data_IF_264086771519
#
_entry.id   IF_264086771519
#
_cell.length_a   1.000
_cell.length_b   1.000
_cell.length_c   1.000
_cell.angle_alpha   90.00
_cell.angle_beta   90.00
_cell.angle_gamma   90.00
#
_symmetry.space_group_name_H-M   'P 1'
#
loop_
_entity.id
_entity.type
_entity.pdbx_description
1 polymer ?
#
# COMPACT_ATOMS: atom_id res chain seq x y z
N UNK A 1 1.03 -32.90 -20.20
CA UNK A 1 -0.26 -34.09 -20.52
C UNK A 1 -0.87 -33.83 -19.14
N UNK A 2 -1.78 -33.23 -19.20
CA UNK A 2 -3.44 -33.66 -18.06
C UNK A 2 -3.32 -35.11 -17.47
N UNK A 3 -3.21 -35.72 -16.40
CA UNK A 3 -3.75 -36.78 -16.52
C UNK A 3 -5.47 -36.27 -16.47
N UNK A 4 -6.31 -37.37 -17.00
CA UNK A 4 -7.42 -37.52 -17.13
C UNK A 4 -8.35 -37.46 -16.05
N UNK A 5 -8.33 -36.79 -15.01
CA UNK A 5 -9.07 -36.94 -13.59
C UNK A 5 -8.81 -35.71 -12.49
N UNK A 6 -7.96 -34.87 -12.99
CA UNK A 6 -7.56 -33.40 -12.36
C UNK A 6 -8.14 -32.35 -13.04
N UNK A 7 -8.79 -31.65 -11.43
CA UNK A 7 -9.81 -30.49 -12.30
C UNK A 7 -8.43 -29.28 -12.29
N UNK A 8 -8.65 -28.10 -13.48
CA UNK A 8 -7.34 -27.40 -13.99
C UNK A 8 -7.59 -26.30 -12.57
N UNK A 9 -6.32 -26.46 -12.14
CA UNK A 9 -5.80 -25.63 -11.18
C UNK A 9 -5.80 -23.96 -12.02
N UNK A 10 -6.59 -22.56 -11.64
CA UNK A 10 -6.79 -21.44 -12.27
C UNK A 10 -6.42 -20.89 -10.87
N UNK A 11 -5.14 -19.78 -10.87
CA UNK A 11 -4.76 -18.73 -10.33
C UNK A 11 -5.63 -17.55 -10.73
N UNK A 12 -6.27 -17.37 -9.74
CA UNK A 12 -6.42 -15.42 -10.20
C UNK A 12 -6.05 -14.54 -9.06
N UNK A 13 -5.59 -13.43 -9.78
CA UNK A 13 -4.81 -12.41 -9.20
C UNK A 13 -4.69 -11.17 -9.67
N UNK A 14 -5.52 -10.99 -9.49
CA UNK A 14 -6.16 -8.93 -9.58
C UNK A 14 -5.63 -8.15 -8.77
N UNK A 15 -5.19 -7.34 -9.16
CA UNK A 15 -4.92 -5.55 -8.66
C UNK A 15 -5.88 -4.74 -9.02
N UNK A 16 -6.62 -3.63 -7.96
CA UNK A 16 -6.83 -2.56 -8.50
C UNK A 16 -6.39 -2.04 -10.01
N UNK A 17 -7.52 -1.30 -10.79
CA UNK A 17 -7.54 -0.81 -11.43
C UNK A 17 -7.75 0.68 -11.19
N UNK A 18 -7.12 1.73 -11.03
CA UNK A 18 -6.76 2.88 -11.00
C UNK A 18 -7.67 3.22 -9.77
N UNK A 19 -8.04 2.63 -9.00
CA UNK A 19 -8.90 3.01 -7.58
C UNK A 19 -10.50 2.82 -7.87
N UNK A 20 -10.60 2.74 -9.23
CA UNK A 20 -12.12 2.68 -9.86
C UNK A 20 -12.53 1.17 -9.90
N UNK A 21 -12.32 0.07 -10.42
CA UNK A 21 -12.46 -1.34 -9.79
C UNK A 21 -11.86 -2.02 -8.90
N UNK A 22 -12.15 -2.20 -8.02
CA UNK A 22 -11.81 -2.95 -6.50
C UNK A 22 -10.57 -4.43 -7.11
N UNK A 23 -9.97 -4.52 -6.38
CA UNK A 23 -8.97 -6.07 -6.80
C UNK A 23 -10.15 -7.30 -6.70
N UNK A 24 -10.92 -7.08 -5.46
CA UNK A 24 -11.82 -7.81 -4.89
C UNK A 24 -12.47 -7.89 -6.65
N UNK A 25 -13.38 -6.95 -7.01
CA UNK A 25 -14.26 -7.01 -8.18
C UNK A 25 -13.55 -7.38 -9.59
N UNK A 26 -12.67 -6.84 -9.47
CA UNK A 26 -11.29 -7.67 -10.69
C UNK A 26 -11.54 -8.86 -10.84
N UNK A 27 -10.69 -9.78 -9.49
CA UNK A 27 -10.66 -11.08 -9.25
C UNK A 27 -12.01 -11.76 -10.16
N UNK A 28 -13.19 -11.30 -8.91
CA UNK A 28 -14.48 -12.20 -9.47
C UNK A 28 -14.74 -11.84 -10.89
N UNK A 29 -14.71 -10.78 -11.55
CA UNK A 29 -15.25 -10.93 -13.39
C UNK A 29 -14.16 -11.57 -13.68
N UNK A 30 -13.26 -11.67 -13.23
CA UNK A 30 -12.35 -12.95 -14.28
C UNK A 30 -12.55 -14.36 -13.42
N UNK A 31 -13.00 -14.70 -12.64
CA UNK A 31 -13.60 -15.67 -12.09
C UNK A 31 -14.34 -16.03 -12.65
N UNK A 32 -15.71 -15.65 -12.61
CA UNK A 32 -16.71 -15.34 -13.47
C UNK A 32 -16.99 -16.10 -14.83
N UNK A 33 -15.49 -15.67 -15.53
CA UNK A 33 -15.26 -15.45 -16.93
C UNK A 33 -14.21 -16.92 -17.05
N UNK A 34 -13.65 -17.69 -16.05
CA UNK A 34 -12.99 -18.63 -15.68
C UNK A 34 -14.11 -19.96 -15.66
N UNK A 35 -15.05 -19.70 -15.01
CA UNK A 35 -15.92 -20.37 -14.54
C UNK A 35 -16.86 -20.86 -15.97
N UNK A 36 -17.18 -20.03 -16.66
CA UNK A 36 -18.61 -19.67 -17.62
C UNK A 36 -17.26 -20.41 -18.99
N UNK A 37 -15.77 -21.20 -18.94
CA UNK A 37 -15.30 -21.67 -19.80
C UNK A 37 -14.53 -22.76 -19.38
N UNK A 38 -14.81 -23.06 -18.40
CA UNK A 38 -13.87 -24.36 -17.96
C UNK A 38 -14.76 -24.69 -16.88
N UNK A 39 -15.18 -26.31 -16.91
CA UNK A 39 -15.70 -26.95 -16.27
C UNK A 39 -15.42 -27.72 -15.41
N UNK A 40 -15.82 -27.50 -14.08
CA UNK A 40 -14.92 -27.68 -12.87
C UNK A 40 -13.77 -27.28 -12.55
N UNK A 41 -13.50 -26.12 -13.01
CA UNK A 41 -11.92 -25.21 -12.98
C UNK A 41 -11.35 -25.29 -11.08
N UNK A 42 -10.60 -25.47 -10.82
CA UNK A 42 -10.36 -25.41 -9.22
C UNK A 42 -9.96 -23.91 -9.48
N UNK A 43 -10.46 -22.90 -9.18
CA UNK A 43 -10.60 -21.87 -9.11
C UNK A 43 -9.63 -20.61 -7.37
N UNK A 44 -8.71 -20.67 -7.27
CA UNK A 44 -8.38 -19.77 -5.95
C UNK A 44 -8.07 -18.26 -6.55
N UNK A 45 -8.57 -17.48 -5.98
CA UNK A 45 -8.66 -15.80 -5.93
C UNK A 45 -7.30 -15.45 -5.10
N UNK A 46 -6.91 -14.85 -5.77
CA UNK A 46 -5.74 -13.52 -4.37
C UNK A 46 -6.17 -12.27 -4.84
N UNK A 47 -6.74 -11.66 -4.17
CA UNK A 47 -6.55 -10.06 -4.61
C UNK A 47 -5.77 -9.14 -4.05
N UNK A 48 -4.71 -9.22 -4.62
CA UNK A 48 -3.61 -8.40 -4.74
C UNK A 48 -4.15 -6.68 -4.26
N UNK A 49 -3.05 -6.29 -3.35
CA UNK A 49 -2.84 -4.90 -2.89
C UNK A 49 -1.82 -4.46 -3.20
N UNK A 50 -1.51 -3.28 -3.11
CA UNK A 50 -0.64 -2.05 -3.30
C UNK A 50 -0.31 -1.77 -1.72
N UNK A 51 1.34 -0.91 -1.78
CA UNK A 51 1.50 0.06 -0.50
C UNK A 51 0.11 1.54 -0.28
N UNK A 52 -0.85 1.19 -1.42
CA UNK A 52 -2.19 2.49 -0.96
C UNK A 52 -3.18 1.98 -0.34
N UNK A 53 -3.80 1.49 -1.81
CA UNK A 53 -5.54 0.51 -1.58
C UNK A 53 -5.73 -0.98 -1.18
N UNK A 54 -6.50 -1.11 -0.69
CA UNK A 54 -6.84 -2.57 -0.67
C UNK A 54 -6.23 -3.63 0.15
N UNK A 55 -5.54 -2.85 0.52
CA UNK A 55 -4.94 -3.78 2.28
C UNK A 55 -5.53 -4.12 3.23
N UNK A 56 -7.12 -3.78 3.33
CA UNK A 56 -8.00 -3.74 4.69
C UNK A 56 -8.74 -5.13 4.15
N UNK A 57 -9.73 -4.51 2.70
CA UNK A 57 -10.17 -5.81 2.12
C UNK A 57 -10.05 -6.95 1.76
N UNK A 58 -8.56 -6.83 0.77
CA UNK A 58 -7.50 -8.29 0.24
C UNK A 58 -7.05 -8.98 1.59
N UNK A 59 -6.95 -8.62 2.55
CA UNK A 59 -6.47 -9.29 4.24
C UNK A 59 -7.78 -10.31 4.06
N UNK A 60 -8.50 -9.17 4.50
CA UNK A 60 -10.05 -9.92 5.01
C UNK A 60 -10.53 -10.89 4.48
N UNK A 61 -10.38 -11.28 2.79
CA UNK A 61 -10.33 -12.37 2.10
C UNK A 61 -9.98 -13.50 2.59
N UNK A 62 -8.91 -13.79 3.25
CA UNK A 62 -7.71 -14.34 3.34
C UNK A 62 -7.84 -14.98 5.12
N UNK A 63 -8.16 -14.00 5.87
CA UNK A 63 -8.09 -14.05 7.12
C UNK A 63 -9.50 -13.97 7.37
N UNK A 64 -10.26 -14.27 8.93
CA UNK A 64 -11.58 -14.34 9.25
C UNK A 64 -10.37 -13.23 10.77
N UNK A 65 -11.75 -12.05 11.40
CA UNK A 65 -11.43 -11.37 11.97
C UNK A 65 -12.62 -9.98 12.51
N UNK A 66 -12.13 -9.37 13.38
CA UNK A 66 -13.02 -8.33 13.31
C UNK A 66 -12.56 -7.00 12.66
N UNK A 67 -13.46 -6.25 12.16
CA UNK A 67 -13.13 -5.13 12.10
C UNK A 67 -13.92 -3.88 12.47
N UNK A 68 -13.04 -2.79 13.07
CA UNK A 68 -13.52 -1.95 13.76
C UNK A 68 -13.70 -0.40 12.75
N UNK A 69 -14.17 0.16 13.27
CA UNK A 69 -15.48 2.01 12.72
C UNK A 69 -14.70 2.61 13.79
N UNK A 70 -13.94 3.92 13.49
CA UNK A 70 -13.89 5.01 15.08
C UNK A 70 -13.52 6.43 14.41
N UNK A 71 -14.25 7.20 15.36
CA UNK A 71 -13.96 8.76 15.07
C UNK A 71 -12.81 8.79 15.11
N UNK A 72 -11.93 9.29 14.14
CA UNK A 72 -10.59 10.16 14.26
C UNK A 72 -10.24 11.22 13.44
N UNK A 73 -9.19 11.88 13.11
CA UNK A 73 -9.15 13.02 12.62
C UNK A 73 -8.30 12.46 11.18
N UNK A 74 -8.74 13.32 9.69
CA UNK A 74 -8.26 13.47 8.76
C UNK A 74 -6.61 14.56 8.95
N UNK A 75 -5.76 14.77 7.72
CA UNK A 75 -4.44 15.49 7.76
C UNK A 75 -4.65 16.96 7.91
N UNK A 76 -5.98 17.41 7.91
CA UNK A 76 -6.81 18.78 8.45
C UNK A 76 -7.25 18.79 9.47
N UNK A 77 -7.29 17.82 10.56
CA UNK A 77 -7.58 17.71 11.79
C UNK A 77 -9.54 18.08 11.87
N UNK A 78 -10.21 17.57 10.62
CA UNK A 78 -11.24 17.14 10.54
C UNK A 78 -11.84 16.09 10.99
N UNK A 79 -13.21 15.44 11.98
CA UNK A 79 -13.43 14.29 12.57
C UNK A 79 -14.13 13.69 11.28
N UNK A 80 -13.71 12.47 11.24
CA UNK A 80 -14.05 11.53 10.07
C UNK A 80 -14.33 10.19 10.78
N UNK A 81 -14.87 9.27 10.11
CA UNK A 81 -15.13 7.80 10.04
C UNK A 81 -14.04 6.89 9.70
N UNK A 82 -13.05 6.30 10.41
CA UNK A 82 -11.90 5.62 10.06
C UNK A 82 -12.12 4.20 9.79
N UNK A 83 -11.58 3.01 9.29
CA UNK A 83 -11.61 1.70 9.46
C UNK A 83 -9.99 1.23 9.45
N UNK A 84 -9.93 -0.06 10.76
CA UNK A 84 -9.20 -0.83 10.49
C UNK A 84 -9.50 -2.51 10.91
N UNK A 85 -8.62 -3.05 10.63
CA UNK A 85 -9.10 -4.58 10.99
C UNK A 85 -8.22 -5.61 11.90
N UNK A 86 -8.26 -6.30 12.61
CA UNK A 86 -7.79 -7.38 13.29
C UNK A 86 -8.14 -8.88 13.28
N UNK A 87 -7.52 -9.11 12.51
CA UNK A 87 -7.10 -11.07 12.43
C UNK A 87 -7.50 -11.64 13.46
N UNK A 88 -8.36 -13.08 13.37
CA UNK A 88 -8.13 -14.03 14.53
C UNK A 88 -6.31 -14.26 14.79
N UNK A 89 -5.73 -14.26 14.06
CA UNK A 89 -4.43 -14.58 14.76
C UNK A 89 -3.54 -13.30 14.66
N UNK A 90 -4.01 -12.33 15.30
CA UNK A 90 -3.46 -11.13 15.76
C UNK A 90 -2.99 -9.89 15.01
N UNK A 91 -2.73 -10.31 13.43
CA UNK A 91 -2.18 -9.19 12.40
C UNK A 91 -3.63 -7.82 12.57
N UNK A 92 -3.33 -6.64 12.67
CA UNK A 92 -3.34 -5.68 12.72
C UNK A 92 -3.44 -4.81 11.22
N UNK A 93 -4.57 -4.79 10.90
CA UNK A 93 -4.27 -3.96 9.56
C UNK A 93 -5.01 -2.56 9.51
N UNK A 94 -4.12 -1.71 8.95
CA UNK A 94 -4.26 -0.31 8.78
C UNK A 94 -3.71 0.22 7.75
N UNK A 95 -4.60 0.72 7.22
CA UNK A 95 -4.42 1.44 5.77
C UNK A 95 -4.72 3.00 5.73
N UNK A 96 -3.40 3.80 5.64
CA UNK A 96 -3.24 5.75 6.50
C UNK A 96 -3.64 5.88 5.70
N UNK A 97 -4.04 6.06 4.46
CA UNK A 97 -4.75 6.72 2.82
C UNK A 97 -5.84 7.28 3.40
N UNK A 98 -6.61 6.71 4.10
CA UNK A 98 -8.09 6.59 4.93
C UNK A 98 -8.12 7.81 5.64
N UNK A 99 -7.07 8.05 6.14
CA UNK A 99 -7.30 9.31 7.38
C UNK A 99 -6.03 10.15 7.21
N UNK A 100 -5.61 10.35 5.82
CA UNK A 100 -4.27 11.38 5.89
C UNK A 100 -4.53 11.95 4.31
N UNK A 101 -5.48 12.40 4.42
CA UNK A 101 -6.22 12.87 3.07
C UNK A 101 -6.22 14.59 3.15
N UNK A 102 -6.04 15.79 2.93
CA UNK A 102 -6.18 16.49 2.51
C UNK A 102 -6.48 17.45 1.47
N UNK A 103 -6.95 18.64 1.55
CA UNK A 103 -7.44 19.16 0.14
C UNK A 103 -6.93 21.08 0.63
N UNK A 104 -6.06 21.14 1.73
CA UNK A 104 -5.38 22.36 1.99
C UNK A 104 -4.14 22.49 1.98
N UNK A 105 -3.31 23.16 2.27
CA UNK A 105 -2.02 23.50 2.06
C UNK A 105 -1.15 22.03 2.56
N UNK A 106 -0.27 21.42 2.14
CA UNK A 106 0.47 20.44 2.62
C UNK A 106 1.49 20.79 4.06
N UNK A 107 1.62 21.80 4.01
CA UNK A 107 2.23 22.37 5.79
C UNK A 107 1.41 22.23 6.42
N UNK A 108 0.43 22.20 6.63
CA UNK A 108 -0.61 22.37 7.72
C UNK A 108 -1.10 21.01 7.72
N UNK A 109 -0.81 19.58 6.98
CA UNK A 109 -1.13 18.42 7.39
C UNK A 109 -0.77 17.81 8.46
N UNK A 110 -1.37 16.86 8.76
CA UNK A 110 -0.63 16.16 9.86
C UNK A 110 -0.93 14.90 9.79
N UNK A 111 -0.06 13.99 10.51
CA UNK A 111 -0.32 12.05 10.80
C UNK A 111 -1.12 11.88 11.80
N UNK A 112 -1.55 12.95 12.64
CA UNK A 112 -2.09 12.61 13.96
C UNK A 112 -3.49 11.17 14.07
N UNK A 113 -4.13 11.61 13.01
CA UNK A 113 -5.00 10.54 13.44
C UNK A 113 -4.42 9.16 13.04
N UNK A 114 -3.03 8.75 11.92
CA UNK A 114 -2.88 7.25 12.10
C UNK A 114 -2.54 6.75 13.68
N UNK A 115 -1.69 8.10 14.32
CA UNK A 115 -1.38 8.24 15.66
C UNK A 115 -2.83 7.21 16.63
N UNK A 116 -3.70 7.98 16.11
CA UNK A 116 -5.39 7.82 17.50
C UNK A 116 -5.54 6.53 16.86
N UNK A 117 -5.84 5.89 15.33
CA UNK A 117 -5.73 4.74 15.22
C UNK A 117 -4.88 3.56 15.38
N UNK A 118 -3.23 3.85 15.65
CA UNK A 118 -3.00 2.66 16.37
C UNK A 118 -3.26 2.61 17.69
N UNK A 119 -3.23 4.03 18.63
CA UNK A 119 -3.56 4.12 19.84
C UNK A 119 -5.12 3.31 20.52
N UNK A 120 -5.91 3.27 19.54
CA UNK A 120 -7.14 2.48 19.90
C UNK A 120 -7.09 1.01 19.40
N UNK A 121 -6.23 0.75 18.54
CA UNK A 121 -6.04 -0.77 18.41
C UNK A 121 -4.92 -1.52 19.40
N UNK A 122 -3.64 -0.67 19.99
CA UNK A 122 -3.16 -0.88 20.94
C UNK A 122 -3.99 -1.26 22.24
N UNK A 123 -5.10 -0.23 22.47
CA UNK A 123 -6.06 -0.31 23.50
C UNK A 123 -7.03 -1.39 23.71
N UNK A 124 -7.24 -2.24 22.48
CA UNK A 124 -7.63 -3.21 22.12
C UNK A 124 -7.07 -4.34 22.33
N UNK A 125 -5.60 -4.38 22.79
CA UNK A 125 -4.37 -5.36 22.97
C UNK A 125 -4.03 -5.75 21.29
N UNK A 126 -3.82 -4.89 20.34
CA UNK A 126 -2.99 -5.30 19.03
C UNK A 126 -1.68 -5.45 19.82
N UNK A 127 -0.73 -6.01 18.81
CA UNK A 127 0.55 -6.33 19.26
C UNK A 127 1.61 -6.71 17.92
N UNK A 128 0.83 -7.02 16.73
CA UNK A 128 1.20 -7.49 15.51
C UNK A 128 0.49 -6.08 14.54
N UNK A 129 1.23 -5.26 13.72
CA UNK A 129 0.40 -4.56 13.02
C UNK A 129 1.21 -4.41 11.29
N UNK A 130 -0.05 -4.76 10.19
CA UNK A 130 0.38 -4.23 8.92
C UNK A 130 0.15 -2.94 8.76
N UNK A 131 0.72 -1.66 8.21
CA UNK A 131 0.41 -0.36 8.10
C UNK A 131 0.65 -0.32 6.40
N UNK A 132 -0.24 0.10 5.48
CA UNK A 132 -0.13 0.84 4.54
C UNK A 132 0.12 2.34 4.30
N UNK A 133 1.57 2.84 4.04
CA UNK A 133 1.69 4.56 4.15
C UNK A 133 2.03 4.85 3.05
N UNK A 134 1.14 4.23 1.91
CA UNK A 134 1.54 4.93 0.78
C UNK A 134 -0.01 5.88 0.55
N UNK A 135 -0.11 6.49 -0.29
CA UNK A 135 -0.92 7.33 -1.06
C UNK A 135 -1.89 8.30 0.21
N UNK A 136 -0.32 9.13 0.77
CA UNK A 136 -1.21 9.90 1.75
C UNK A 136 -0.67 11.12 1.53
N UNK A 137 -1.70 12.26 2.03
CA UNK A 137 -1.25 13.85 1.89
C UNK A 137 -0.27 14.52 2.88
N UNK A 138 0.26 13.61 3.72
CA UNK A 138 0.72 14.11 5.11
C UNK A 138 2.32 14.10 4.67
N UNK A 139 3.28 14.93 4.96
CA UNK A 139 5.07 15.28 4.99
C UNK A 139 5.58 15.77 6.18
N UNK A 140 4.94 15.30 7.66
CA UNK A 140 5.25 16.22 8.55
C UNK A 140 6.30 14.87 9.25
N UNK A 141 6.80 14.40 8.74
CA UNK A 141 8.00 13.13 8.99
C UNK A 141 7.44 12.29 10.08
N UNK A 142 6.04 12.31 10.31
CA UNK A 142 5.17 11.25 11.33
C UNK A 142 5.17 12.07 12.91
N UNK A 143 5.54 13.34 12.88
CA UNK A 143 5.50 14.10 13.71
C UNK A 143 4.02 14.11 14.57
N UNK A 144 2.74 14.32 14.13
CA UNK A 144 1.81 14.17 14.58
C UNK A 144 1.48 12.87 14.54
N UNK A 145 1.58 11.55 14.50
CA UNK A 145 1.48 10.59 14.99
C UNK A 145 2.08 10.30 16.08
N UNK A 146 3.45 10.62 16.34
CA UNK A 146 3.77 10.53 17.60
C UNK A 146 3.56 11.29 18.51
N UNK A 147 2.72 12.54 18.34
CA UNK A 147 2.47 13.31 19.25
C UNK A 147 1.23 12.63 19.79
N UNK A 148 0.37 12.30 18.76
CA UNK A 148 -0.90 11.33 19.41
C UNK A 148 -0.71 10.18 19.79
N UNK A 149 0.24 9.74 19.86
CA UNK A 149 0.84 7.85 20.49
C UNK A 149 1.57 8.57 21.63
N UNK A 150 1.76 9.81 22.27
CA UNK A 150 2.15 10.58 23.69
C UNK A 150 3.73 11.07 23.41
N UNK A 151 4.06 11.74 22.10
CA UNK A 151 5.38 12.43 22.42
C UNK A 151 4.68 13.54 23.09
N UNK A 152 5.78 14.56 23.49
CA UNK A 152 6.09 15.67 23.56
C UNK A 152 7.17 16.92 22.68
N UNK A 153 6.60 17.71 21.74
CA UNK A 153 7.59 18.25 21.13
C UNK A 153 7.27 20.00 22.22
N UNK A 154 8.57 20.67 22.25
CA UNK A 154 9.06 22.01 23.00
C UNK A 154 9.90 22.58 22.03
N UNK A 155 9.35 24.17 22.23
CA UNK A 155 10.27 24.83 21.28
C UNK A 155 11.15 25.61 22.47
N UNK A 156 12.01 27.00 22.39
CA UNK A 156 13.65 27.65 22.86
C UNK A 156 12.77 27.96 24.65
N UNK A 157 11.45 28.00 24.70
CA UNK A 157 10.50 28.47 25.75
C UNK A 157 10.25 27.77 26.38
N UNK A 158 10.30 26.59 26.11
CA UNK A 158 9.69 25.71 27.15
C UNK A 158 8.23 24.39 26.78
N UNK A 159 7.66 25.65 26.04
CA UNK A 159 6.36 25.83 25.82
C UNK A 159 6.22 24.82 24.77
N UNK A 160 5.20 23.86 24.49
CA UNK A 160 4.51 22.60 23.62
C UNK A 160 4.62 22.84 22.48
N UNK A 161 5.06 22.47 21.69
CA UNK A 161 4.72 22.58 19.78
C UNK A 161 3.81 21.62 19.71
N UNK A 162 2.72 22.29 18.99
CA UNK A 162 1.21 21.23 18.83
C UNK A 162 1.29 21.13 17.39
N UNK A 163 1.66 19.70 17.30
CA UNK A 163 2.08 18.86 15.50
C UNK A 163 0.56 18.81 15.14
N UNK A 164 -0.26 18.73 15.56
CA UNK A 164 -1.53 18.84 14.91
C UNK A 164 -2.20 19.66 14.50
N UNK A 165 -0.84 21.01 14.27
CA UNK A 165 -1.42 21.92 12.77
C UNK A 165 -0.08 21.73 11.79
N UNK A 166 0.47 20.27 11.75
CA UNK A 166 0.98 20.30 10.58
C UNK A 166 2.83 20.38 10.56
N UNK A 167 3.41 19.98 9.48
CA UNK A 167 4.69 20.04 9.15
C UNK A 167 5.54 21.45 9.29
N UNK A 168 4.65 22.37 9.13
CA UNK A 168 4.86 24.13 9.52
C UNK A 168 5.60 24.24 10.93
N UNK A 169 4.94 23.12 11.58
CA UNK A 169 5.27 23.76 13.03
C UNK A 169 7.19 23.07 13.77
N UNK A 170 7.47 22.31 13.06
CA UNK A 170 8.95 21.37 13.31
C UNK A 170 9.59 22.27 13.45
N UNK A 171 9.58 23.42 12.11
CA UNK A 171 10.88 24.65 12.87
C UNK A 171 10.88 25.34 14.11
N UNK A 172 9.68 25.24 14.88
CA UNK A 172 9.38 25.72 16.07
C UNK A 172 10.57 24.47 17.47
N UNK A 173 10.59 23.59 17.19
CA UNK A 173 11.15 21.98 17.68
C UNK A 173 12.20 22.50 18.15
N UNK A 174 12.57 22.47 19.19
CA UNK A 174 14.07 22.63 19.98
C UNK A 174 14.19 21.21 20.89
N UNK A 175 13.18 20.25 21.72
CA UNK A 175 13.50 19.36 22.34
C UNK A 175 12.00 18.24 22.25
N UNK A 176 12.71 17.09 22.26
CA UNK A 176 11.44 16.41 22.03
C UNK A 176 11.72 15.37 23.14
N UNK A 177 10.30 14.99 23.47
CA UNK A 177 10.50 14.23 24.52
C UNK A 177 9.66 12.68 24.55
N UNK A 178 9.74 11.37 24.32
CA UNK A 178 9.42 10.08 24.06
C UNK A 178 8.81 9.83 25.27
N UNK A 179 9.13 9.89 26.73
CA UNK A 179 8.58 9.22 28.25
C UNK A 179 7.41 8.79 28.08
N UNK A 180 6.64 9.78 27.35
CA UNK A 180 4.79 9.40 27.74
C UNK A 180 4.19 8.65 26.25
N UNK A 181 5.22 8.00 25.55
CA UNK A 181 4.57 7.63 24.30
C UNK A 181 3.95 6.10 25.30
N UNK A 182 3.44 5.61 24.05
CA UNK A 182 2.23 4.44 25.07
C UNK A 182 3.14 3.35 25.07
N UNK A 183 2.45 3.10 26.24
CA UNK A 183 3.31 1.75 27.13
C UNK A 183 3.09 0.55 26.31
N UNK A 184 2.32 0.11 25.79
CA UNK A 184 2.55 -1.31 24.86
C UNK A 184 3.21 -0.94 23.21
N UNK A 185 3.87 0.20 22.67
CA UNK A 185 4.52 0.17 21.95
C UNK A 185 5.83 -0.71 21.55
N UNK A 186 6.07 -0.39 23.36
CA UNK A 186 7.55 -1.22 23.18
C UNK A 186 7.57 -3.03 23.03
N UNK A 187 6.24 -2.89 22.75
CA UNK A 187 5.79 -4.79 22.72
C UNK A 187 4.93 -5.02 21.49
N UNK A 188 5.24 -3.50 20.81
CA UNK A 188 4.61 -3.87 19.13
C UNK A 188 5.71 -4.28 18.45
N UNK A 189 5.10 -5.01 17.08
CA UNK A 189 5.81 -5.29 15.77
C UNK A 189 4.93 -4.56 14.98
N UNK A 190 5.88 -3.44 14.31
CA UNK A 190 5.56 -3.03 13.03
C UNK A 190 5.93 -3.73 11.63
N UNK A 191 5.17 -4.25 10.58
CA UNK A 191 5.61 -4.22 9.36
C UNK A 191 4.92 -3.37 8.17
N UNK A 192 6.11 -2.32 7.95
CA UNK A 192 5.36 -1.22 6.91
C UNK A 192 5.14 -0.84 5.69
N UNK A 193 4.70 -1.49 4.94
CA UNK A 193 4.14 -1.62 3.46
C UNK A 193 4.73 -0.35 2.80
N UNK A 194 5.46 -0.60 1.37
CA UNK A 194 5.95 0.66 0.92
C UNK A 194 6.02 -0.17 -0.70
N UNK A 195 5.71 0.22 -1.45
CA UNK A 195 5.92 -0.01 -2.88
C UNK A 195 6.51 1.13 -4.02
N UNK A 196 7.54 1.86 -2.47
CA UNK A 196 8.01 3.09 -3.41
C UNK A 196 8.87 3.50 -3.06
N UNK A 197 10.37 3.69 -3.43
CA UNK A 197 11.28 3.51 -2.67
C UNK A 197 11.62 5.21 -2.87
N UNK A 198 12.10 5.55 -1.67
CA UNK A 198 12.22 7.50 -1.90
C UNK A 198 13.29 7.72 -0.38
N UNK A 199 14.04 8.45 -0.18
CA UNK A 199 14.84 8.92 0.84
C UNK A 199 13.75 10.01 1.69
N UNK A 200 13.83 10.57 3.01
CA UNK A 200 13.11 11.44 3.65
C UNK A 200 13.10 12.94 3.17
N UNK A 201 14.57 13.07 2.69
CA UNK A 201 14.71 14.74 2.66
C UNK A 201 15.66 14.30 1.42
N UNK A 202 16.26 15.60 0.75
CA UNK A 202 16.93 15.45 -0.69
C UNK A 202 16.31 15.17 -1.64
N UNK A 203 17.70 15.10 -2.80
CA UNK A 203 17.01 15.22 -4.42
C UNK A 203 16.20 13.87 -4.83
N UNK A 204 16.06 12.72 -4.08
CA UNK A 204 15.55 11.44 -3.54
C UNK A 204 14.51 11.52 -2.73
N UNK A 205 13.70 11.97 -2.40
CA UNK A 205 12.77 12.50 -1.18
C UNK A 205 11.58 11.94 -2.55
N UNK A 206 10.59 12.02 -1.16
CA UNK A 206 9.08 11.54 -1.84
C UNK A 206 8.82 12.70 -2.44
N UNK A 207 8.51 13.66 -1.80
CA UNK A 207 7.97 15.31 -2.16
C UNK A 207 8.59 15.83 -3.59
N UNK A 208 10.41 15.92 -3.64
CA UNK A 208 11.05 16.11 -4.88
C UNK A 208 10.77 15.09 -6.10
N UNK A 209 10.25 13.60 -5.81
CA UNK A 209 10.29 13.46 -6.57
C UNK A 209 8.27 13.41 -7.09
N UNK A 210 7.52 13.41 -6.27
CA UNK A 210 6.20 13.68 -6.56
C UNK A 210 5.25 15.21 -6.65
N UNK A 211 6.44 16.11 -6.17
CA UNK A 211 5.81 17.52 -6.67
C UNK A 211 4.50 18.00 -7.38
N UNK A 212 4.97 17.74 -8.55
CA UNK A 212 4.06 17.79 -10.10
C UNK A 212 3.39 16.99 -10.17
N UNK A 213 2.94 15.99 -9.62
CA UNK A 213 1.41 14.90 -9.38
C UNK A 213 0.72 15.62 -8.44
N UNK A 214 1.57 16.08 -6.88
CA UNK A 214 0.79 16.73 -6.11
C UNK A 214 0.66 18.28 -6.48
N UNK A 215 0.51 18.63 -7.41
CA UNK A 215 0.49 19.93 -8.09
C UNK A 215 0.81 21.48 -7.33
N UNK A 216 2.14 20.74 -6.79
CA UNK A 216 2.91 21.74 -6.32
C UNK A 216 3.62 22.29 -7.07
N UNK A 217 4.53 23.72 -6.62
CA UNK A 217 5.63 24.03 -6.82
C UNK A 217 6.92 24.00 -6.65
N UNK A 218 7.97 24.10 -7.42
CA UNK A 218 9.31 23.34 -6.76
C UNK A 218 9.58 24.48 -5.85
N UNK A 219 9.24 24.91 -4.86
CA UNK A 219 9.46 26.24 -4.27
C UNK A 219 8.97 25.48 -2.92
N UNK A 220 7.64 25.27 -3.32
CA UNK A 220 6.78 24.74 -2.05
C UNK A 220 7.28 23.13 -1.61
N UNK A 221 8.18 22.44 -2.69
CA UNK A 221 8.12 20.95 -2.87
C UNK A 221 9.99 21.14 -1.47
N UNK A 222 10.69 22.20 -2.25
CA UNK A 222 12.34 22.73 -1.60
C UNK A 222 11.24 22.95 -0.14
N UNK A 223 10.57 23.78 0.73
CA UNK A 223 10.53 23.73 1.62
C UNK A 223 9.82 22.97 2.34
N UNK A 224 8.94 21.83 1.87
CA UNK A 224 8.56 20.71 2.88
C UNK A 224 9.92 19.56 3.12
N UNK A 225 10.35 20.20 1.91
CA UNK A 225 11.84 18.79 1.79
C UNK A 225 13.26 19.51 2.90
N UNK A 226 12.93 21.15 3.00
CA UNK A 226 13.78 21.17 4.28
C UNK A 226 13.22 21.19 5.39
N UNK A 227 12.39 20.98 5.57
CA UNK A 227 11.56 21.25 7.08
C UNK A 227 11.69 19.37 7.37
N UNK A 228 11.55 18.81 6.27
CA UNK A 228 11.51 16.85 6.76
C UNK A 228 13.62 16.97 7.04
N UNK A 229 14.15 17.45 6.47
CA UNK A 229 15.85 17.36 7.18
C UNK A 229 15.75 18.34 8.30
N UNK A 230 15.10 19.71 8.30
CA UNK A 230 15.50 20.24 9.63
C UNK A 230 14.49 19.39 11.04
N UNK A 231 13.90 18.46 10.51
CA UNK A 231 13.19 17.51 11.65
C UNK A 231 14.10 16.14 12.18
N UNK A 232 14.79 15.56 10.80
CA UNK A 232 15.65 14.93 10.93
C UNK A 232 16.96 15.19 11.59
N UNK A 233 17.43 16.30 11.49
CA UNK A 233 18.65 16.93 12.48
C UNK A 233 18.30 16.91 13.60
N UNK A 234 16.96 17.04 14.37
CA UNK A 234 16.53 17.75 15.33
C UNK A 234 16.25 16.34 15.99
N UNK A 235 16.16 14.97 15.89
CA UNK A 235 15.89 13.61 16.10
C UNK A 235 16.60 13.04 16.18
N UNK A 236 17.82 13.32 14.97
CA UNK A 236 19.50 12.96 15.89
C UNK A 236 19.95 13.47 16.63
N UNK A 237 19.70 15.07 17.13
CA UNK A 237 20.18 16.08 18.26
C UNK A 237 19.69 14.85 19.33
N UNK A 238 18.44 15.05 19.66
CA UNK A 238 18.04 15.02 20.76
C UNK A 238 17.45 13.21 20.90
N UNK A 239 16.77 12.28 20.06
CA UNK A 239 17.09 11.22 20.11
C UNK A 239 18.67 10.17 19.85
N UNK A 240 19.18 10.81 19.01
CA UNK A 240 20.41 10.04 18.59
C UNK A 240 19.98 9.11 16.90
N UNK A 241 18.65 9.42 16.35
CA UNK A 241 18.10 8.52 15.35
C UNK A 241 18.49 9.44 13.97
N UNK A 242 19.25 8.41 13.40
CA UNK A 242 19.52 8.69 11.83
C UNK A 242 18.38 8.59 10.50
N UNK A 243 17.26 9.33 10.74
CA UNK A 243 15.83 9.34 9.74
C UNK A 243 16.61 9.33 8.38
N UNK A 244 17.48 10.06 7.93
CA UNK A 244 17.63 10.37 6.69
C UNK A 244 18.63 9.82 5.94
N UNK A 245 18.92 8.33 7.32
CA UNK A 245 19.55 6.92 6.14
C UNK A 245 18.95 6.16 6.04
N UNK A 246 17.78 6.18 6.32
CA UNK A 246 16.93 4.71 6.07
C UNK A 246 16.41 4.66 4.95
N UNK A 247 16.86 3.78 4.26
CA UNK A 247 16.15 3.42 3.28
C UNK A 247 14.93 3.23 3.27
N UNK A 248 13.90 3.59 2.13
CA UNK A 248 12.81 3.98 1.90
C UNK A 248 12.41 5.00 3.45
N UNK A 249 12.80 5.13 3.40
CA UNK A 249 12.68 6.22 5.03
C UNK A 249 11.75 7.03 4.65
N UNK A 250 11.26 7.72 3.26
CA UNK A 250 10.40 8.71 2.46
C UNK A 250 8.73 8.25 2.85
N UNK A 251 8.56 7.32 2.45
CA UNK A 251 7.39 6.86 2.50
C UNK A 251 6.52 6.98 3.24
N UNK A 252 5.63 7.88 3.15
CA UNK A 252 4.30 8.04 3.89
C UNK A 252 4.68 9.60 4.54
N UNK A 253 5.28 10.48 3.72
CA UNK A 253 6.33 11.80 3.69
C UNK A 253 6.97 11.67 5.37
N UNK A 254 7.39 10.69 5.22
CA UNK A 254 8.84 10.50 6.02
C UNK A 254 8.56 9.19 7.74
N UNK A 255 7.24 8.95 7.64
CA UNK A 255 6.91 8.41 8.43
C UNK A 255 7.38 6.95 8.96
N UNK A 256 7.68 6.25 7.51
CA UNK A 256 8.49 4.98 7.91
C UNK A 256 9.65 5.12 8.45
N UNK A 257 10.60 6.51 8.35
CA UNK A 257 12.33 6.56 8.90
C UNK A 257 11.58 6.44 10.47
N UNK A 258 10.34 7.34 10.78
CA UNK A 258 10.10 7.01 12.11
C UNK A 258 9.71 5.63 12.68
N UNK A 259 8.85 4.83 12.33
CA UNK A 259 8.61 3.49 12.43
C UNK A 259 9.72 2.90 12.58
N UNK A 260 11.00 2.72 11.32
CA UNK A 260 12.11 2.24 11.53
C UNK A 260 13.01 2.58 12.83
N UNK A 261 12.73 3.47 13.04
CA UNK A 261 13.67 4.07 14.17
C UNK A 261 13.73 3.91 15.87
N UNK A 262 12.52 4.83 15.36
CA UNK A 262 11.87 4.31 17.02
C UNK A 262 11.20 2.86 17.64
N UNK A 263 10.11 2.65 16.53
CA UNK A 263 9.32 0.69 17.10
C UNK A 263 10.28 -0.08 16.22
N UNK A 264 11.80 -0.11 15.71
CA UNK A 264 12.31 -1.02 14.82
C UNK A 264 11.63 -1.69 14.08
N UNK A 265 10.96 -1.25 13.49
CA UNK A 265 9.83 -2.23 12.27
C UNK A 265 10.39 -2.35 10.95
N UNK A 266 9.76 -3.48 10.57
CA UNK A 266 10.09 -4.27 9.02
C UNK A 266 9.77 -3.28 8.52
N UNK A 267 10.59 -2.74 6.96
CA UNK A 267 9.67 -2.25 5.72
C UNK A 267 9.96 -3.52 4.96
N UNK A 268 8.60 -3.08 4.55
CA UNK A 268 8.17 -4.43 3.54
C UNK A 268 7.43 -4.00 2.41
N UNK A 269 7.48 -4.64 1.24
CA UNK A 269 6.45 -4.39 -0.31
C UNK A 269 5.11 -5.43 -0.23
N UNK A 270 4.17 -5.02 -0.69
CA UNK A 270 2.53 -5.40 -0.73
C UNK A 270 2.98 -7.10 -0.82
N UNK A 271 3.58 -7.30 -1.86
CA UNK A 271 4.17 -8.81 -2.40
C UNK A 271 4.43 -9.47 -0.94
N UNK A 272 5.25 -8.95 -0.30
CA UNK A 272 6.11 -9.91 0.68
C UNK A 272 5.05 -10.24 1.46
N UNK A 273 4.11 -9.31 1.99
CA UNK A 273 2.90 -9.24 3.06
C UNK A 273 1.49 -10.71 2.10
N UNK A 274 1.17 -10.26 0.64
CA UNK A 274 0.91 -11.06 -0.17
C UNK A 274 1.27 -12.44 0.38
N UNK A 275 2.60 -13.16 0.03
CA UNK A 275 2.96 -14.12 0.16
C UNK A 275 3.12 -15.10 1.68
N UNK A 276 3.32 -13.92 2.83
CA UNK A 276 2.96 -14.07 3.97
C UNK A 276 1.68 -14.77 4.50
N UNK A 277 0.92 -14.24 3.91
CA UNK A 277 -1.06 -14.45 4.01
C UNK A 277 -1.43 -15.81 3.21
N UNK A 278 -0.97 -15.52 2.48
CA UNK A 278 -1.70 -16.49 1.13
C UNK A 278 -0.27 -17.52 0.57
N UNK A 279 0.77 -17.70 0.85
CA UNK A 279 1.41 -18.68 -0.08
C UNK A 279 1.65 -18.57 -1.38
N UNK A 280 1.50 -17.09 -1.56
CA UNK A 280 1.55 -16.85 -3.31
C UNK A 280 2.78 -18.31 -4.11
N UNK A 281 3.78 -18.17 -3.35
CA UNK A 281 4.60 -18.93 -4.36
C UNK A 281 4.22 -20.46 -4.20
N UNK A 282 3.47 -21.03 -3.12
CA UNK A 282 3.24 -22.31 -3.10
C UNK A 282 1.85 -22.51 -4.33
N UNK A 283 1.00 -21.48 -4.11
CA UNK A 283 -0.04 -21.59 -5.46
C UNK A 283 0.13 -21.10 -6.48
N UNK A 284 1.28 -20.43 -7.28
CA UNK A 284 2.00 -20.29 -8.36
C UNK A 284 2.35 -21.84 -8.66
N UNK A 285 3.05 -22.24 -7.61
CA UNK A 285 3.42 -23.77 -7.93
C UNK A 285 2.55 -24.80 -8.27
N UNK A 286 1.51 -24.50 -7.81
CA UNK A 286 0.24 -25.56 -7.89
C UNK A 286 -0.71 -25.30 -9.23
N UNK A 287 -0.63 -23.87 -9.55
CA UNK A 287 -1.37 -23.54 -10.93
C UNK A 287 -0.47 -23.78 -11.67
N UNK A 288 -1.93 -24.69 -12.90
CA UNK A 288 -1.88 -24.86 -14.17
C UNK A 288 -1.81 -23.66 -15.14
N UNK A 289 -2.63 -22.78 -14.64
CA UNK A 289 -2.86 -21.36 -15.32
C UNK A 289 -2.85 -20.27 -14.56
N UNK A 290 -2.45 -19.24 -14.88
CA UNK A 290 -2.04 -18.13 -13.76
C UNK A 290 -2.63 -16.46 -14.72
N UNK A 291 -3.79 -16.29 -14.55
CA UNK A 291 -4.51 -15.10 -15.08
C UNK A 291 -4.37 -13.91 -13.76
N UNK A 292 -3.49 -12.47 -14.01
CA UNK A 292 -3.15 -11.74 -13.16
C UNK A 292 -3.39 -10.19 -13.67
N UNK A 293 -3.01 -9.45 -13.47
CA UNK A 293 -3.23 -8.30 -14.14
C UNK A 293 -3.50 -6.99 -12.99
N UNK A 294 -3.16 -5.62 -13.17
CA UNK A 294 -3.26 -4.35 -13.04
C UNK A 294 -3.97 -3.19 -13.75
N UNK A 295 -4.52 -2.01 -13.24
CA UNK A 295 -4.63 -0.87 -14.04
C UNK A 295 -3.48 -0.43 -14.62
N UNK A 296 -3.60 1.19 -14.64
CA UNK A 296 -2.77 1.68 -15.25
C UNK A 296 -1.59 2.55 -13.92
N UNK A 297 -0.31 2.20 -14.14
CA UNK A 297 0.38 2.25 -13.28
C UNK A 297 1.23 3.74 -13.65
N UNK A 298 0.68 4.74 -13.21
CA UNK A 298 1.45 6.41 -14.14
C UNK A 298 2.90 6.89 -13.14
N UNK A 299 3.11 5.89 -12.33
CA UNK A 299 4.60 6.59 -11.89
C UNK A 299 5.68 5.30 -12.27
N UNK A 300 6.60 5.99 -12.70
CA UNK A 300 8.03 5.56 -13.05
C UNK A 300 8.79 5.12 -12.27
N UNK A 301 8.53 4.93 -10.46
CA UNK A 301 9.18 4.61 -9.62
C UNK A 301 8.80 3.38 -8.78
N UNK A 302 7.89 2.34 -9.27
CA UNK A 302 7.18 1.52 -8.44
C UNK A 302 7.99 0.14 -8.79
N UNK A 303 8.54 -0.22 -7.20
CA UNK A 303 9.53 -1.49 -7.33
C UNK A 303 8.80 -2.43 -6.74
N UNK A 304 8.59 -3.30 -7.78
CA UNK A 304 8.35 -4.70 -7.56
C UNK A 304 6.65 -4.92 -6.66
N UNK A 305 5.34 -4.57 -7.79
CA UNK A 305 4.09 -4.86 -7.59
C UNK A 305 3.74 -6.05 -7.72
N UNK A 306 2.81 -5.88 -7.02
CA UNK A 306 2.76 -8.24 -6.69
C UNK A 306 2.58 -8.69 -8.08
N UNK A 307 1.63 -8.05 -9.47
CA UNK A 307 1.40 -8.35 -10.32
C UNK A 307 3.43 -8.86 -10.85
N UNK A 308 4.23 -7.89 -11.00
CA UNK A 308 5.77 -8.41 -11.50
C UNK A 308 5.90 -9.54 -10.42
N UNK A 309 5.96 -9.83 -9.06
CA UNK A 309 5.92 -11.19 -8.52
C UNK A 309 5.67 -11.93 -8.50
N UNK A 310 4.37 -12.24 -9.34
CA UNK A 310 3.63 -13.37 -9.89
C UNK A 310 4.25 -13.63 -11.17
N UNK A 311 4.64 -12.61 -12.23
CA UNK A 311 4.93 -12.80 -13.72
C UNK A 311 6.54 -13.76 -13.21
N UNK A 312 7.45 -12.76 -12.38
CA UNK A 312 8.84 -13.59 -11.48
C UNK A 312 8.26 -15.18 -10.86
N UNK A 313 7.64 -15.50 -10.40
CA UNK A 313 7.34 -16.71 -9.96
C UNK A 313 6.78 -17.64 -11.22
N UNK A 314 6.55 -17.18 -12.00
CA UNK A 314 5.36 -17.68 -13.19
C UNK A 314 6.46 -18.53 -13.81
N UNK A 315 7.76 -17.02 -13.89
CA UNK A 315 8.56 -17.28 -15.17
C UNK A 315 9.74 -18.82 -13.77
N UNK A 316 10.31 -18.50 -13.13
CA UNK A 316 10.94 -19.64 -12.01
C UNK A 316 10.30 -20.62 -12.34
N UNK A 317 8.99 -20.74 -12.04
CA UNK A 317 8.33 -22.46 -12.04
C UNK A 317 7.80 -22.80 -13.57
N UNK A 318 8.23 -22.05 -14.55
CA UNK A 318 7.53 -22.59 -16.04
C UNK A 318 5.94 -22.46 -16.21
N UNK A 319 5.60 -21.98 -15.44
CA UNK A 319 4.04 -21.70 -15.29
C UNK A 319 3.18 -20.68 -16.81
N UNK A 320 2.16 -21.34 -17.15
CA UNK A 320 1.35 -20.19 -18.17
C UNK A 320 0.74 -19.73 -17.24
N UNK A 321 1.05 -17.85 -17.12
CA UNK A 321 1.00 -17.29 -16.98
C UNK A 321 0.05 -16.03 -18.40
N UNK A 322 -0.91 -15.43 -17.86
CA UNK A 322 -1.62 -14.30 -18.57
C UNK A 322 -1.70 -13.37 -17.82
N UNK A 323 -1.51 -11.82 -18.62
CA UNK A 323 -0.86 -10.58 -18.21
C UNK A 323 -2.43 -9.87 -18.71
N UNK A 324 -3.31 -9.46 -17.87
CA UNK A 324 -4.37 -8.22 -18.30
C UNK A 324 -4.57 -7.44 -17.75
N UNK A 325 -3.74 -6.26 -18.47
CA UNK A 325 -3.37 -4.99 -17.84
C UNK A 325 -4.22 -3.91 -18.56
N UNK A 326 -4.37 -2.36 -17.50
CA UNK A 326 -4.71 -1.31 -18.11
C UNK A 326 -4.40 -0.45 -18.89
N UNK A 327 -2.41 -1.01 -19.66
CA UNK A 327 -2.24 -0.20 -20.72
C UNK A 327 -1.38 -1.08 -21.17
N UNK A 328 -0.53 -0.83 -22.23
CA UNK A 328 0.47 -1.34 -22.76
C UNK A 328 2.04 -0.89 -22.62
N UNK A 329 1.78 0.18 -21.38
CA UNK A 329 3.40 0.79 -20.97
C UNK A 329 4.60 -0.57 -20.36
N UNK A 330 3.70 -1.30 -19.70
CA UNK A 330 4.62 -2.38 -18.93
C UNK A 330 4.80 -3.92 -19.99
N UNK A 331 4.72 -3.81 -20.74
CA UNK A 331 4.65 -4.62 -21.51
C UNK A 331 6.08 -5.72 -22.11
N UNK A 332 6.64 -4.69 -22.16
CA UNK A 332 8.82 -4.76 -22.52
C UNK A 332 8.65 -5.31 -21.04
N UNK A 333 8.51 -4.76 -19.60
CA UNK A 333 8.89 -5.54 -18.57
C UNK A 333 8.25 -6.71 -18.76
N UNK A 334 7.00 -7.55 -18.45
CA UNK A 334 6.52 -8.55 -18.65
C UNK A 334 6.83 -9.38 -19.76
N UNK A 335 7.49 -9.00 -20.51
CA UNK A 335 7.80 -9.94 -21.86
C UNK A 335 9.19 -10.41 -21.20
N UNK A 336 10.21 -9.55 -20.62
CA UNK A 336 11.72 -9.93 -20.01
C UNK A 336 10.69 -10.99 -19.09
N UNK A 337 10.09 -11.07 -18.30
CA UNK A 337 9.92 -12.14 -17.36
C UNK A 337 9.34 -13.33 -17.65
N UNK A 338 9.03 -13.46 -19.36
CA UNK A 338 8.62 -14.89 -19.87
C UNK A 338 7.19 -14.93 -19.96
N UNK A 339 6.27 -14.10 -18.94
CA UNK A 339 4.27 -14.14 -19.26
C UNK A 339 4.24 -14.87 -20.47
N UNK A 340 3.20 -15.40 -20.61
CA UNK A 340 2.95 -16.01 -21.48
C UNK A 340 2.55 -15.47 -22.67
N UNK A 341 1.44 -14.60 -22.56
CA UNK A 341 0.82 -13.76 -23.49
C UNK A 341 0.08 -12.11 -22.06
N UNK A 342 0.38 -10.94 -23.08
CA UNK A 342 -0.64 -9.73 -22.06
C UNK A 342 -1.83 -9.30 -23.00
N UNK A 343 -2.48 -8.40 -22.38
CA UNK A 343 -3.80 -7.92 -23.20
C UNK A 343 -3.89 -6.87 -22.75
N UNK A 344 -3.82 -5.69 -23.08
CA UNK A 344 -4.37 -3.92 -22.88
C UNK A 344 -6.38 -4.22 -23.04
N UNK A 345 -6.62 -4.38 -21.82
CA UNK A 345 -7.99 -4.69 -21.61
C UNK A 345 -8.59 -3.25 -21.71
N UNK A 346 -8.11 -2.26 -21.68
CA UNK A 346 -8.77 -0.93 -21.60
C UNK A 346 -7.60 -0.17 -22.70
N UNK A 347 -8.19 0.39 -23.58
CA UNK A 347 -7.47 1.35 -25.04
C UNK A 347 -7.86 2.89 -23.92
N UNK A 348 -9.13 3.15 -23.51
CA UNK A 348 -9.37 4.37 -22.56
C UNK A 348 -10.47 4.11 -21.51
N UNK A 349 -10.30 4.87 -20.32
CA UNK A 349 -11.28 4.80 -19.41
C UNK A 349 -12.44 5.21 -19.32
N UNK A 350 -13.45 4.33 -19.52
CA UNK A 350 -14.54 5.00 -20.14
C UNK A 350 -15.23 5.62 -18.55
N UNK A 351 -16.04 6.56 -19.01
CA UNK A 351 -16.43 7.74 -18.47
C UNK A 351 -17.88 8.08 -17.39
N UNK A 352 -18.55 6.64 -18.17
CA UNK A 352 -20.07 6.50 -17.32
C UNK A 352 -19.86 5.23 -16.63
N UNK A 353 -20.31 5.03 -15.61
CA UNK A 353 -20.31 3.90 -14.67
C UNK A 353 -19.07 3.29 -15.11
N UNK A 354 -17.80 3.25 -14.64
CA UNK A 354 -16.33 2.95 -15.19
C UNK A 354 -16.52 2.12 -14.62
N UNK A 355 -16.34 1.69 -13.28
CA UNK A 355 -16.46 0.56 -12.54
C UNK A 355 -16.84 -1.08 -13.01
N UNK A 356 -18.26 -0.82 -13.45
CA UNK A 356 -19.00 -1.83 -14.13
C UNK A 356 -18.49 -1.98 -15.22
N UNK A 357 -18.70 -0.83 -16.42
CA UNK A 357 -17.86 -1.37 -17.88
C UNK A 357 -16.56 -1.74 -17.74
N UNK A 358 -15.45 -1.56 -16.79
CA UNK A 358 -14.42 -2.06 -16.67
C UNK A 358 -14.41 -3.62 -16.12
N UNK A 359 -15.38 -3.81 -15.25
CA UNK A 359 -15.36 -5.18 -14.85
C UNK A 359 -16.07 -5.76 -15.71
N UNK A 360 -17.05 -5.58 -16.90
CA UNK A 360 -17.61 -6.61 -17.68
C UNK A 360 -16.53 -6.28 -19.10
N UNK A 361 -15.84 -5.37 -19.58
CA UNK A 361 -14.36 -5.69 -20.59
C UNK A 361 -13.83 -6.13 -19.95
N UNK A 362 -13.37 -6.14 -18.43
CA UNK A 362 -12.20 -7.72 -18.40
C UNK A 362 -12.93 -8.69 -18.27
N UNK A 363 -13.95 -9.58 -18.20
CA UNK A 363 -14.81 -10.61 -17.88
C UNK A 363 -14.61 -10.72 -19.63
N UNK A 364 -15.10 -10.08 -20.42
CA UNK A 364 -15.12 -10.59 -21.89
C UNK A 364 -13.65 -10.40 -22.65
N UNK A 365 -12.66 -10.16 -21.79
CA UNK A 365 -11.14 -10.51 -22.46
C UNK A 365 -11.23 -11.55 -22.10
N UNK A 366 -10.98 -11.95 -20.59
CA UNK A 366 -10.57 -13.10 -19.97
C UNK A 366 -11.12 -14.22 -20.45
N UNK A 367 -13.17 -14.22 -21.03
CA UNK A 367 -13.37 -15.16 -22.11
C UNK A 367 -12.64 -15.71 -23.29
N UNK A 368 -12.47 -14.42 -24.39
CA UNK A 368 -11.81 -14.73 -24.84
C UNK A 368 -10.47 -15.48 -24.91
N UNK A 369 -9.61 -15.05 -24.14
CA UNK A 369 -8.30 -15.48 -23.29
C UNK A 369 -8.70 -17.22 -23.05
N UNK A 370 -9.25 -17.49 -22.73
CA UNK A 370 -9.57 -19.17 -21.74
C UNK A 370 -10.52 -19.90 -23.40
N UNK A 371 -11.42 -18.96 -23.81
CA UNK A 371 -11.53 -19.86 -25.29
C UNK A 371 -10.62 -20.31 -26.34
N UNK A 372 -9.62 -19.41 -26.29
CA UNK A 372 -7.98 -19.50 -27.16
C UNK A 372 -7.78 -20.66 -26.63
N UNK A 373 -7.28 -20.61 -25.05
CA UNK A 373 -6.34 -21.59 -24.55
C UNK A 373 -7.10 -23.29 -24.70
N UNK A 374 -8.03 -23.38 -24.27
CA UNK A 374 -9.10 -24.54 -24.67
C UNK A 374 -9.65 -24.80 -25.80
N UNK A 375 -8.96 -24.54 -27.07
CA UNK A 375 -9.38 -24.47 -28.50
C UNK A 375 -7.84 -25.53 -29.05
N UNK A 376 -6.69 -24.98 -28.20
CA UNK A 376 -5.22 -25.92 -28.11
C UNK A 376 -5.24 -27.23 -26.89
N UNK A 377 -5.87 -27.25 -26.12
CA UNK A 377 -5.50 -28.11 -25.57
C UNK A 377 -6.22 -29.39 -25.68
#
# INVERSE_FOLDING_TARGET
>A
MMSRGDNMKVLVAMDEFNGILSSYDANRFVEEAVDSQIEDADIVQVPLFNGRHELLNSVFMWKSGTQYRIDVHDAEMNEIEAQYGQTEDGLTVIQAEQFQKGTGHYLNHTSYGLGEVIQHALNKGAKTFAISVGGTDTFDGGAGMLQALGAVFYDDDGERVDMTKGLGQVKHIRRVDTSGLHPQLKDAHFQILIDFSSKMYGKQSAIMQSYKTLHLSREEAVEIDNLLWYFSEIMKHELKLSLGQIERGGAGGGMAAIFKTIFNAEIMTSHELVDQITGLENLVKQADLILFGEGINERDHVINTSSLRIAELAQQYQKVAIALCGTSEKFEQYENLGVTAMFNAFDEMPTEYPDFKLGVTLRAYTVQVVKLLNAHI
#
